data_IF_108104404819
#
_entry.id   IF_108104404819
#
_cell.length_a   1.000
_cell.length_b   1.000
_cell.length_c   1.000
_cell.angle_alpha   90.00
_cell.angle_beta   90.00
_cell.angle_gamma   90.00
#
_symmetry.space_group_name_H-M   'P 1'
#
loop_
_entity.id
_entity.type
_entity.pdbx_description
1 polymer ?
#
# COMPACT_ATOMS: atom_id res chain seq x y z
N UNK A 1 -15.15 13.43 -11.21
CA UNK A 1 -15.67 12.61 -11.63
C UNK A 1 -16.91 11.76 -11.26
N UNK A 2 -17.57 11.31 -12.54
CA UNK A 2 -18.86 10.55 -11.97
C UNK A 2 -18.67 8.86 -11.50
N UNK A 3 -19.21 8.26 -10.53
CA UNK A 3 -18.71 7.55 -10.34
C UNK A 3 -19.97 6.14 -10.51
N UNK A 4 -20.29 5.07 -10.74
CA UNK A 4 -21.26 4.22 -11.04
C UNK A 4 -21.68 4.11 -9.61
N UNK A 5 -22.26 4.22 -8.91
CA UNK A 5 -22.54 3.82 -8.01
C UNK A 5 -23.42 2.21 -7.16
N UNK A 6 -23.43 1.86 -8.76
CA UNK A 6 -24.19 0.49 -8.88
C UNK A 6 -22.20 -0.43 -8.93
N UNK A 7 -21.84 -0.17 -9.47
CA UNK A 7 -19.82 -0.85 -9.35
C UNK A 7 -19.75 -1.36 -8.32
N UNK A 8 -19.45 -2.86 -8.23
CA UNK A 8 -19.13 -3.40 -7.52
C UNK A 8 -17.44 -3.09 -7.19
N UNK A 9 -16.85 -3.22 -5.81
CA UNK A 9 -15.92 -2.46 -5.64
C UNK A 9 -15.12 -4.11 -5.33
N UNK A 10 -13.45 -4.48 -5.52
CA UNK A 10 -12.86 -5.40 -5.14
C UNK A 10 -11.77 -4.72 -3.88
N UNK A 11 -12.31 -4.34 -2.54
CA UNK A 11 -11.45 -4.08 -1.97
C UNK A 11 -9.67 -4.54 -1.61
N UNK A 12 -9.60 -6.07 -1.97
CA UNK A 12 -8.37 -6.86 -1.83
C UNK A 12 -7.73 -6.51 -2.72
N UNK A 13 -7.65 -5.67 -3.72
CA UNK A 13 -6.71 -5.40 -4.15
C UNK A 13 -6.05 -4.32 -3.84
N UNK A 14 -6.43 -4.20 -2.65
CA UNK A 14 -5.54 -2.52 -2.43
C UNK A 14 -5.51 -2.72 -0.88
N UNK A 15 -4.34 -2.48 -0.21
CA UNK A 15 -3.74 -3.02 0.71
C UNK A 15 -3.23 -1.11 1.32
N UNK A 16 -3.02 -1.13 3.02
CA UNK A 16 -2.60 -0.01 3.26
C UNK A 16 -1.47 -0.31 4.51
N UNK A 17 -1.44 0.86 4.83
CA UNK A 17 -0.29 0.93 6.11
C UNK A 17 -0.09 2.27 6.77
N UNK A 18 0.08 2.30 7.52
CA UNK A 18 0.21 4.15 8.38
C UNK A 18 1.68 3.40 9.01
N UNK A 19 2.80 4.77 8.47
CA UNK A 19 3.71 4.90 9.11
C UNK A 19 3.25 5.18 10.48
N UNK A 20 3.29 4.27 11.46
CA UNK A 20 3.31 4.75 12.71
C UNK A 20 4.66 5.63 13.31
N UNK A 21 3.80 6.70 13.51
CA UNK A 21 4.96 7.61 14.71
C UNK A 21 4.13 7.80 15.98
N UNK A 22 3.64 6.72 16.55
CA UNK A 22 3.45 6.26 17.66
C UNK A 22 4.17 5.72 18.97
N UNK A 23 4.05 7.20 19.56
CA UNK A 23 4.66 6.88 20.68
C UNK A 23 3.64 6.02 21.91
N UNK A 24 3.99 4.55 21.14
CA UNK A 24 3.76 3.33 22.39
C UNK A 24 4.21 2.54 22.27
N UNK A 25 4.81 2.62 23.60
CA UNK A 25 6.20 1.69 23.91
C UNK A 25 5.64 0.14 23.26
N UNK A 26 6.48 -0.32 22.14
CA UNK A 26 6.65 -1.86 21.81
C UNK A 26 8.19 -1.22 21.87
N UNK A 27 9.24 -1.97 22.96
CA UNK A 27 10.41 -1.82 22.90
C UNK A 27 10.65 -2.50 21.62
N UNK A 28 11.47 -1.88 20.83
CA UNK A 28 12.67 -2.64 19.56
C UNK A 28 13.34 -3.16 20.13
N UNK A 29 13.46 -4.58 20.25
CA UNK A 29 14.31 -5.78 20.48
C UNK A 29 15.29 -5.76 19.64
N UNK A 30 15.97 -4.42 19.27
CA UNK A 30 17.22 -4.40 18.03
C UNK A 30 18.57 -3.65 18.61
N UNK A 31 18.99 -4.46 19.35
CA UNK A 31 20.27 -3.72 19.89
C UNK A 31 20.79 -4.25 20.91
N UNK A 32 22.18 -4.64 21.30
CA UNK A 32 23.36 -5.41 22.65
C UNK A 32 22.33 -5.60 23.26
N UNK A 33 21.29 -4.58 23.91
CA UNK A 33 19.88 -5.16 24.65
C UNK A 33 19.15 -6.65 24.29
N UNK A 34 18.78 -7.08 23.16
CA UNK A 34 18.16 -8.02 22.39
C UNK A 34 18.76 -9.00 22.83
N UNK A 35 20.31 -9.16 22.87
CA UNK A 35 21.02 -10.26 22.72
C UNK A 35 21.17 -10.81 24.32
N UNK A 36 21.47 -9.91 25.06
CA UNK A 36 21.30 -10.40 26.41
C UNK A 36 19.80 -11.22 27.04
N UNK A 37 18.84 -10.47 26.36
CA UNK A 37 17.24 -11.35 26.97
C UNK A 37 17.58 -12.29 26.22
N UNK A 38 17.80 -12.78 24.49
CA UNK A 38 17.72 -13.94 24.22
C UNK A 38 18.72 -15.04 25.09
N UNK A 39 19.87 -14.42 25.85
CA UNK A 39 21.06 -15.39 26.23
C UNK A 39 20.36 -15.77 27.70
N UNK A 40 19.56 -14.72 28.12
CA UNK A 40 19.58 -14.83 29.80
C UNK A 40 17.91 -16.00 29.38
N UNK A 41 17.25 -15.61 28.47
CA UNK A 41 15.95 -16.62 28.15
C UNK A 41 16.68 -18.29 27.96
N UNK A 42 17.48 -18.25 26.97
CA UNK A 42 18.12 -20.02 26.79
C UNK A 42 18.55 -20.24 28.54
N UNK A 43 19.11 -19.48 29.17
CA UNK A 43 19.62 -19.15 30.98
C UNK A 43 18.80 -20.23 31.38
N UNK A 44 17.68 -19.44 31.24
CA UNK A 44 16.64 -19.79 32.09
C UNK A 44 15.87 -21.15 31.59
N UNK A 45 15.90 -21.84 30.65
CA UNK A 45 15.00 -22.57 29.91
C UNK A 45 14.24 -22.63 29.21
N UNK A 46 13.41 -21.05 28.91
CA UNK A 46 12.95 -20.66 28.03
C UNK A 46 13.09 -20.68 26.70
N UNK A 47 12.42 -21.36 25.39
CA UNK A 47 12.39 -21.01 23.76
C UNK A 47 12.56 -20.08 23.50
N UNK A 48 14.00 -19.73 23.36
CA UNK A 48 13.56 -18.03 22.30
C UNK A 48 12.89 -18.38 21.28
N UNK A 49 13.07 -19.35 20.58
CA UNK A 49 11.46 -19.33 19.34
C UNK A 49 10.20 -19.13 20.05
N UNK A 50 9.65 -18.97 21.29
CA UNK A 50 8.16 -17.75 21.57
C UNK A 50 8.79 -16.71 21.83
N UNK A 51 10.09 -16.49 21.77
CA UNK A 51 10.34 -14.74 22.23
C UNK A 51 10.75 -13.83 20.78
N UNK A 52 11.25 -14.51 19.96
CA UNK A 52 12.12 -14.30 18.89
C UNK A 52 10.74 -14.43 17.80
N UNK A 53 9.90 -15.59 18.28
CA UNK A 53 8.61 -15.59 16.96
C UNK A 53 7.95 -14.79 17.14
N UNK A 54 8.23 -13.25 17.31
CA UNK A 54 6.94 -12.49 17.31
C UNK A 54 8.18 -11.92 16.03
N UNK A 55 8.05 -12.17 14.58
CA UNK A 55 8.38 -11.87 13.16
C UNK A 55 8.90 -10.46 13.33
N UNK A 56 10.04 -10.25 12.84
CA UNK A 56 10.22 -9.07 12.08
C UNK A 56 8.93 -8.63 10.94
N UNK A 57 7.94 -8.37 11.86
CA UNK A 57 6.41 -7.74 11.40
C UNK A 57 7.18 -6.60 10.59
N UNK A 58 7.40 -6.78 9.00
CA UNK A 58 6.90 -5.78 8.07
C UNK A 58 6.46 -4.79 8.31
N UNK A 59 5.69 -4.28 7.43
CA UNK A 59 4.94 -2.82 7.91
C UNK A 59 3.37 -3.94 7.86
N UNK A 60 2.80 -4.01 8.73
CA UNK A 60 1.49 -5.00 8.84
C UNK A 60 0.63 -3.91 7.40
N UNK A 61 0.26 -4.92 6.45
CA UNK A 61 -0.48 -4.29 5.74
C UNK A 61 -1.67 -5.12 6.37
N UNK A 62 -2.65 -3.83 6.04
CA UNK A 62 -3.88 -3.97 6.72
C UNK A 62 -4.84 -4.18 5.30
N UNK A 63 -5.99 -4.70 4.92
CA UNK A 63 -6.44 -4.69 3.65
C UNK A 63 -8.03 -4.29 4.60
N UNK A 64 -7.91 -3.79 5.72
CA UNK A 64 -9.28 -4.19 6.55
C UNK A 64 -9.52 -1.98 6.41
N UNK A 65 -8.95 -1.90 6.32
CA UNK A 65 -9.52 0.21 5.84
C UNK A 65 -9.97 0.43 5.02
N UNK A 66 -10.34 -0.66 4.10
CA UNK A 66 -10.70 -0.76 2.16
C UNK A 66 -11.95 -1.59 2.39
N UNK A 67 -12.13 -2.38 3.73
CA UNK A 67 -13.46 -3.26 3.82
C UNK A 67 -15.00 -2.35 3.22
N UNK A 68 -14.62 -1.29 3.86
CA UNK A 68 -16.53 -0.68 3.91
C UNK A 68 -16.10 -0.56 2.21
N UNK A 69 -15.40 -0.63 1.55
CA UNK A 69 -15.57 -0.44 0.07
C UNK A 69 -16.12 -0.90 -1.15
N UNK A 70 -17.35 -1.04 -0.88
CA UNK A 70 -18.11 -2.30 -1.69
C UNK A 70 -18.70 -2.00 -2.90
N UNK A 71 -19.09 -0.84 -2.89
CA UNK A 71 -19.81 -0.45 -4.30
C UNK A 71 -18.64 1.28 -4.51
N UNK A 72 -19.48 1.54 -6.25
CA UNK A 72 -19.59 2.76 -6.45
C UNK A 72 -19.65 4.20 -5.38
N UNK A 73 -20.98 3.87 -4.98
CA UNK A 73 -21.82 4.72 -3.68
C UNK A 73 -20.67 5.11 -2.32
N UNK A 74 -20.39 3.72 -2.47
CA UNK A 74 -19.38 4.32 -0.98
C UNK A 74 -18.56 5.21 -1.32
N UNK A 75 -17.93 5.56 -2.41
CA UNK A 75 -17.11 6.51 -3.02
C UNK A 75 -17.45 8.29 -1.95
N UNK A 76 -19.16 8.05 -1.94
CA UNK A 76 -20.07 9.23 -1.84
C UNK A 76 -19.71 9.57 -0.10
N UNK A 77 -19.63 8.56 0.37
CA UNK A 77 -18.86 8.39 2.31
C UNK A 77 -18.25 8.42 2.37
N UNK A 78 -17.00 7.71 1.75
CA UNK A 78 -15.76 7.57 2.18
C UNK A 78 -15.05 7.80 0.89
N UNK A 79 -14.74 9.19 0.31
CA UNK A 79 -14.01 8.96 -0.44
C UNK A 79 -12.48 8.39 -1.36
N UNK A 80 -11.88 7.68 -0.01
CA UNK A 80 -10.48 6.91 -0.19
C UNK A 80 -11.53 5.56 -1.04
N UNK A 81 -12.47 5.42 -0.93
CA UNK A 81 -13.23 3.90 -1.71
C UNK A 81 -12.37 4.24 -3.40
N UNK A 82 -12.11 5.61 -4.13
CA UNK A 82 -11.79 6.16 -5.19
C UNK A 82 -10.88 4.85 -5.71
N UNK A 83 -9.94 4.93 -4.49
CA UNK A 83 -8.52 4.47 -4.81
C UNK A 83 -8.58 2.96 -5.15
N UNK A 84 -9.66 2.26 -4.78
CA UNK A 84 -9.99 0.87 -4.97
C UNK A 84 -11.12 1.22 -6.24
N UNK A 85 -11.95 1.94 -6.61
CA UNK A 85 -12.72 2.20 -8.09
C UNK A 85 -11.28 2.11 -9.25
N UNK A 86 -10.62 3.12 -8.58
CA UNK A 86 -9.37 3.06 -9.85
C UNK A 86 -8.72 2.13 -9.99
N UNK A 87 -7.82 1.09 -9.06
CA UNK A 87 -7.27 -0.11 -9.06
C UNK A 87 -7.81 -0.82 -9.92
N UNK A 88 -9.56 -1.67 -9.18
CA UNK A 88 -9.87 -2.54 -9.76
C UNK A 88 -10.44 -2.53 -11.48
N UNK A 89 -10.67 -0.85 -12.11
CA UNK A 89 -10.77 -0.50 -13.27
C UNK A 89 -9.49 -0.64 -14.32
N UNK A 90 -8.46 -0.24 -13.50
CA UNK A 90 -7.11 -0.51 -14.49
C UNK A 90 -7.01 -1.69 -14.69
N UNK A 91 -7.24 -2.99 -13.38
CA UNK A 91 -6.85 -4.16 -13.62
C UNK A 91 -7.60 -4.85 -14.50
N UNK A 92 -8.88 -4.54 -14.35
CA UNK A 92 -10.02 -4.94 -15.41
C UNK A 92 -9.86 -4.56 -16.75
N UNK A 93 -9.80 -3.37 -16.95
CA UNK A 93 -9.18 -3.44 -18.36
C UNK A 93 -7.78 -4.02 -19.08
N UNK A 94 -6.49 -4.31 -18.06
CA UNK A 94 -5.29 -4.95 -18.48
C UNK A 94 -5.43 -6.66 -18.14
N UNK A 95 -6.38 -6.74 -17.77
CA UNK A 95 -6.50 -8.73 -17.67
C UNK A 95 -7.65 -8.59 -18.91
N UNK A 96 -8.21 -8.01 -19.50
CA UNK A 96 -8.61 -7.70 -21.14
C UNK A 96 -7.76 -7.51 -22.06
N UNK A 97 -6.96 -6.61 -21.71
CA UNK A 97 -5.83 -6.33 -23.31
C UNK A 97 -4.41 -6.74 -22.95
N UNK A 98 -4.60 -7.04 -21.91
CA UNK A 98 -3.05 -8.36 -22.30
C UNK A 98 -3.06 -9.21 -21.71
N UNK A 99 -2.47 -10.60 -22.99
CA UNK A 99 -2.50 -11.97 -22.51
C UNK A 99 -1.80 -12.10 -21.44
N UNK A 100 -1.70 -13.17 -20.87
CA UNK A 100 -0.96 -13.09 -19.55
C UNK A 100 -0.68 -12.23 -18.39
N UNK A 101 -1.76 -10.90 -18.41
CA UNK A 101 -1.76 -10.14 -17.54
C UNK A 101 -1.29 -10.71 -16.11
N UNK A 102 -0.83 -10.15 -14.95
CA UNK A 102 -0.82 -10.83 -13.61
C UNK A 102 -1.11 -9.67 -12.74
N UNK A 103 -2.23 -9.97 -11.89
CA UNK A 103 -2.69 -8.78 -10.84
C UNK A 103 -1.43 -8.15 -10.09
N UNK A 104 -1.51 -7.21 -9.87
CA UNK A 104 -0.72 -6.54 -8.64
C UNK A 104 -1.93 -6.00 -7.59
N UNK A 105 -1.00 -5.68 -6.62
CA UNK A 105 -2.11 -4.75 -5.37
C UNK A 105 -1.26 -3.08 -5.70
N UNK A 106 -2.12 -2.55 -5.36
CA UNK A 106 -2.23 -1.17 -4.74
C UNK A 106 -2.20 -1.01 -3.20
N UNK A 107 -0.44 -0.67 -3.11
CA UNK A 107 -0.10 -0.37 -1.09
C UNK A 107 -0.75 1.18 -0.97
N UNK A 108 -1.02 1.72 -0.03
CA UNK A 108 -1.70 2.91 0.26
C UNK A 108 -0.87 3.35 1.79
N UNK A 109 0.15 4.16 1.80
CA UNK A 109 0.69 4.43 2.94
C UNK A 109 0.98 5.67 3.51
N UNK A 110 1.66 6.13 4.67
CA UNK A 110 1.74 7.66 5.17
C UNK A 110 2.92 7.41 5.79
N UNK A 111 3.29 8.55 5.12
CA UNK A 111 5.04 8.79 5.89
C UNK A 111 5.86 8.15 5.40
N UNK A 112 5.92 6.63 5.77
CA UNK A 112 7.25 5.71 5.30
C UNK A 112 6.74 4.37 4.84
N UNK A 113 7.29 3.74 4.18
CA UNK A 113 7.16 2.27 3.61
C UNK A 113 8.32 1.35 2.99
N UNK A 114 8.45 0.28 3.56
CA UNK A 114 9.39 -0.32 3.09
C UNK A 114 8.99 -1.42 1.96
N UNK A 115 10.13 -1.46 1.25
CA UNK A 115 9.48 -2.32 -0.14
C UNK A 115 10.26 -3.05 -0.36
N UNK A 116 10.59 -4.24 -1.06
CA UNK A 116 11.88 -5.04 -2.03
C UNK A 116 12.83 -4.30 -2.60
N UNK A 117 11.84 -3.03 -3.40
CA UNK A 117 13.28 -2.06 -3.74
C UNK A 117 13.72 -1.03 -2.38
N UNK A 118 13.69 -1.20 -1.51
CA UNK A 118 14.11 0.08 -0.53
C UNK A 118 13.46 0.55 0.35
N UNK A 119 13.46 1.42 1.01
CA UNK A 119 12.38 2.41 2.10
C UNK A 119 12.29 3.81 1.24
N UNK A 120 11.02 3.55 1.12
CA UNK A 120 10.20 5.33 0.61
C UNK A 120 9.88 5.78 1.62
N UNK A 121 9.60 7.49 1.27
CA UNK A 121 8.83 8.23 2.18
C UNK A 121 8.15 8.91 0.86
N UNK A 122 6.83 10.05 2.28
CA UNK A 122 6.61 10.75 1.40
C UNK A 122 6.77 11.70 -0.12
N UNK A 123 8.09 11.79 0.10
CA UNK A 123 9.04 12.48 -0.81
C UNK A 123 9.30 11.72 -2.22
N UNK A 124 8.97 10.65 -2.27
CA UNK A 124 9.38 9.95 -3.80
C UNK A 124 7.81 10.25 -4.15
N UNK A 125 7.00 10.33 -3.65
CA UNK A 125 5.41 10.51 -4.80
C UNK A 125 5.41 8.86 -4.71
N UNK A 126 3.96 8.44 -5.44
CA UNK A 126 3.71 7.40 -5.84
C UNK A 126 4.72 6.76 -6.50
N UNK A 127 4.94 5.45 -6.86
CA UNK A 127 5.92 4.57 -7.64
C UNK A 127 5.44 2.74 -7.64
N UNK A 128 5.96 2.30 -8.60
CA UNK A 128 5.84 0.77 -8.56
C UNK A 128 7.39 0.48 -8.13
N UNK A 129 6.95 -0.64 -7.52
CA UNK A 129 8.46 -1.50 -7.10
C UNK A 129 8.25 -3.11 -7.95
N UNK A 130 9.27 -2.82 -9.27
CA UNK A 130 9.15 -4.24 -9.69
C UNK A 130 9.71 -5.70 -9.14
N UNK A 131 10.64 -5.46 -7.70
CA UNK A 131 10.78 -6.50 -7.49
C UNK A 131 10.08 -7.39 -6.66
N UNK A 132 9.03 -6.34 -6.26
CA UNK A 132 7.52 -7.19 -5.45
C UNK A 132 6.52 -6.63 -6.00
N UNK A 133 6.67 -6.23 -7.24
CA UNK A 133 5.67 -6.24 -8.35
C UNK A 133 4.61 -5.22 -7.82
N UNK A 134 4.70 -4.25 -6.33
CA UNK A 134 3.11 -3.31 -5.96
C UNK A 134 3.47 -1.97 -6.37
N UNK A 135 2.28 -1.54 -6.66
CA UNK A 135 2.17 -0.18 -6.53
C UNK A 135 2.04 0.27 -5.24
N UNK A 136 2.84 1.69 -4.90
CA UNK A 136 2.64 2.39 -3.67
C UNK A 136 2.16 3.79 -3.90
N UNK A 137 1.11 4.06 -3.22
CA UNK A 137 0.63 5.30 -3.38
C UNK A 137 0.99 6.32 -1.74
N UNK A 138 1.60 7.33 -1.81
CA UNK A 138 1.62 8.23 -0.67
C UNK A 138 0.30 9.32 -0.91
N UNK A 139 -0.57 9.26 0.24
CA UNK A 139 -1.85 10.36 0.07
C UNK A 139 -1.76 11.17 0.65
N UNK A 140 -0.39 11.65 0.71
CA UNK A 140 -0.34 13.55 0.71
C UNK A 140 0.79 13.84 0.30
N UNK A 141 0.69 13.03 -1.08
CA UNK A 141 1.18 13.22 -2.15
C UNK A 141 -0.27 13.88 -2.87
N UNK A 142 -1.17 12.82 -3.06
CA UNK A 142 -2.20 13.46 -3.84
C UNK A 142 -2.93 15.22 -3.23
N UNK A 143 -2.94 15.06 -1.66
CA UNK A 143 -3.62 16.50 -1.50
C UNK A 143 -2.54 17.54 -1.68
N UNK A 144 -1.14 17.45 -1.75
CA UNK A 144 -0.07 18.25 -3.11
C UNK A 144 -0.39 18.58 -3.91
N UNK A 145 -1.03 17.41 -4.76
CA UNK A 145 -1.01 17.78 -6.10
C UNK A 145 -2.09 18.41 -5.95
N UNK A 146 -3.51 18.18 -5.75
CA UNK A 146 -4.75 18.71 -5.27
C UNK A 146 -3.96 20.45 -4.97
N UNK A 147 -3.72 20.69 -3.88
CA UNK A 147 -3.47 22.17 -3.74
C UNK A 147 -2.64 22.96 -4.76
N UNK A 148 -1.80 22.57 -5.08
CA UNK A 148 -0.85 22.90 -6.42
C UNK A 148 -1.34 23.05 -7.53
N UNK A 149 -2.08 22.06 -8.14
CA UNK A 149 -2.39 22.04 -9.42
C UNK A 149 -4.16 22.86 -9.32
N UNK A 150 -4.52 23.50 -8.15
CA UNK A 150 -6.36 23.49 -7.77
C UNK A 150 -7.55 22.56 -7.52
N UNK A 151 -8.52 23.14 -8.13
CA UNK A 151 -9.68 22.27 -8.14
C UNK A 151 -9.52 21.61 -9.45
N UNK A 152 -8.56 22.03 -10.81
CA UNK A 152 -8.17 21.03 -12.14
C UNK A 152 -7.56 19.91 -11.86
N UNK A 153 -6.92 19.77 -10.60
CA UNK A 153 -5.91 18.32 -10.56
C UNK A 153 -6.81 17.11 -10.27
N UNK A 154 -7.90 17.40 -9.74
CA UNK A 154 -9.12 16.46 -9.25
C UNK A 154 -8.64 15.07 -9.36
N UNK A 155 -10.51 14.28 -9.20
CA UNK A 155 -9.94 12.28 -9.12
C UNK A 155 -9.51 12.15 -10.58
N UNK A 156 -9.39 12.98 -11.51
CA UNK A 156 -8.57 12.48 -13.05
C UNK A 156 -7.34 12.51 -13.45
N UNK A 157 -6.61 13.61 -12.17
CA UNK A 157 -4.87 13.68 -12.04
C UNK A 157 -4.81 12.41 -11.18
N UNK A 158 -5.81 11.67 -10.26
CA UNK A 158 -5.18 10.54 -9.10
C UNK A 158 -5.14 9.96 -10.33
N UNK A 159 -6.27 9.26 -10.54
CA UNK A 159 -6.71 8.39 -11.73
C UNK A 159 -5.45 7.96 -12.71
N UNK A 160 -5.07 9.27 -13.03
CA UNK A 160 -3.87 9.37 -14.29
C UNK A 160 -2.46 9.00 -13.88
N UNK A 161 -2.29 9.39 -12.55
CA UNK A 161 -0.83 9.13 -11.65
C UNK A 161 -1.20 7.34 -11.33
N UNK A 162 -1.97 6.81 -11.02
CA UNK A 162 -2.32 5.44 -10.35
C UNK A 162 -2.12 4.52 -12.32
N UNK A 163 -2.55 4.89 -13.08
CA UNK A 163 -2.76 4.42 -14.28
C UNK A 163 -1.31 4.29 -14.56
N UNK A 164 -0.32 5.41 -14.56
CA UNK A 164 0.82 5.49 -15.00
C UNK A 164 1.92 4.69 -13.79
N UNK A 165 1.54 4.38 -12.81
CA UNK A 165 2.63 3.62 -12.18
C UNK A 165 2.09 1.85 -12.51
N UNK A 166 0.66 1.29 -12.69
CA UNK A 166 0.44 0.40 -13.68
C UNK A 166 0.93 -0.03 -14.75
N UNK A 167 1.41 1.51 -15.49
CA UNK A 167 2.20 1.69 -17.14
C UNK A 167 3.08 0.63 -16.50
N UNK A 168 3.88 0.76 -15.67
CA UNK A 168 5.53 0.14 -15.25
C UNK A 168 5.37 -1.15 -14.95
N UNK A 169 4.31 -1.29 -14.55
CA UNK A 169 4.12 -2.92 -14.06
C UNK A 169 3.65 -3.36 -15.43
N UNK A 170 3.16 -2.96 -16.12
CA UNK A 170 2.66 -3.54 -17.91
C UNK A 170 4.39 -3.90 -18.50
N UNK A 171 5.05 -2.79 -18.27
CA UNK A 171 6.32 -2.67 -18.88
C UNK A 171 7.21 -3.79 -18.31
N UNK A 172 7.13 -3.89 -17.14
CA UNK A 172 7.49 -5.41 -16.28
C UNK A 172 7.19 -6.35 -16.50
N UNK A 173 6.40 -6.33 -16.61
CA UNK A 173 5.56 -7.85 -17.43
C UNK A 173 6.18 -8.22 -18.50
N UNK A 174 5.95 -7.18 -19.37
CA UNK A 174 6.40 -7.14 -21.23
C UNK A 174 7.67 -7.49 -21.49
N UNK A 175 8.67 -7.41 -20.29
CA UNK A 175 9.91 -6.79 -20.78
C UNK A 175 10.46 -5.78 -21.80
N UNK A 176 9.76 -4.43 -21.34
CA UNK A 176 9.78 -3.21 -22.32
C UNK A 176 10.36 -2.30 -20.63
#
# INVERSE_FOLDING_TARGET
MQYKDSARLDSSQVTSSSGGGGAGGKMAVGGIGGIIIVLLAMFLGFDPGALVGGTAAGPQQSTDDYAQCKTGADIDTNRDCRFVAYTNSIQSYWSQALSGYQPTTTHIFTGQVSTACGTATSAVGPFYCPSDRIVYLDTGFFDQLTSQLGAQGGDAAEAYVIAHEYGHHISNLTGV
#
